data_IF_838337053759
#
_entry.id   IF_838337053759
#
_cell.length_a   1.000
_cell.length_b   1.000
_cell.length_c   1.000
_cell.angle_alpha   90.00
_cell.angle_beta   90.00
_cell.angle_gamma   90.00
#
_symmetry.space_group_name_H-M   'P 1'
#
loop_
_entity.id
_entity.type
_entity.pdbx_description
1 polymer ?
#
# COMPACT_ATOMS: atom_id res chain seq x y z
N UNK A 1 13.02 -30.36 4.15
CA UNK A 1 11.33 -30.75 4.18
C UNK A 1 10.93 -29.69 3.01
N UNK A 2 10.26 -30.37 2.29
CA UNK A 2 9.49 -29.74 0.94
C UNK A 2 8.49 -28.78 1.22
N UNK A 3 8.54 -27.76 0.45
CA UNK A 3 7.62 -26.41 1.55
C UNK A 3 6.56 -26.96 0.46
N UNK A 4 5.41 -26.81 1.50
CA UNK A 4 4.14 -26.79 0.85
C UNK A 4 3.60 -25.87 0.62
N UNK A 5 3.11 -25.64 -0.75
CA UNK A 5 2.61 -24.15 -1.43
C UNK A 5 0.76 -24.63 -1.31
N UNK A 6 0.10 -23.21 -1.25
CA UNK A 6 -1.14 -23.56 -1.35
C UNK A 6 -1.95 -24.37 -2.11
N UNK A 7 -2.34 -25.37 -2.43
CA UNK A 7 -3.10 -26.20 -3.45
C UNK A 7 -3.44 -25.85 -4.46
N UNK A 8 -4.58 -24.46 -3.75
CA UNK A 8 -5.00 -23.79 -4.99
C UNK A 8 -4.64 -22.20 -4.83
N UNK A 9 -3.54 -21.38 -5.48
CA UNK A 9 -3.33 -20.57 -5.38
C UNK A 9 -3.59 -19.67 -5.34
N UNK A 10 -3.70 -18.73 -4.77
CA UNK A 10 -5.40 -17.20 -4.87
C UNK A 10 -3.83 -16.22 -4.70
N UNK A 11 -3.66 -15.13 -5.99
CA UNK A 11 -2.98 -13.70 -5.76
C UNK A 11 -3.75 -12.73 -4.94
N UNK A 12 -2.95 -12.37 -4.19
CA UNK A 12 -3.58 -11.12 -3.38
C UNK A 12 -4.52 -9.66 -4.30
N UNK A 13 -4.60 -8.27 -3.89
CA UNK A 13 -5.11 -7.58 -4.20
C UNK A 13 -3.42 -6.93 -4.10
N UNK A 14 -2.89 -6.69 -5.52
CA UNK A 14 -1.75 -6.42 -5.29
C UNK A 14 -1.54 -5.02 -6.95
N UNK A 15 -0.65 -4.08 -6.42
CA UNK A 15 -0.67 -3.04 -7.38
C UNK A 15 0.44 -3.11 -8.82
N UNK A 16 -0.25 -3.48 -10.23
CA UNK A 16 0.90 -4.10 -11.22
C UNK A 16 0.92 -2.54 -12.01
N UNK A 17 2.41 -3.19 -12.42
CA UNK A 17 3.20 -2.03 -13.58
C UNK A 17 3.28 -2.55 -14.49
N UNK A 18 3.57 -1.99 -15.27
CA UNK A 18 4.29 -2.17 -16.66
C UNK A 18 5.50 -2.22 -16.52
N UNK A 19 7.05 -2.39 -17.52
CA UNK A 19 7.74 -1.84 -16.80
C UNK A 19 8.98 -3.14 -18.26
N UNK A 20 9.50 -1.81 -19.10
CA UNK A 20 10.14 -2.18 -19.90
C UNK A 20 11.33 -2.12 -19.33
N UNK A 21 12.22 -3.00 -20.34
CA UNK A 21 13.91 -3.05 -20.07
C UNK A 21 14.25 -3.78 -21.27
N UNK A 22 15.68 -3.49 -21.33
CA UNK A 22 16.18 -4.26 -22.09
C UNK A 22 16.18 -5.94 -22.80
N UNK A 23 15.78 -6.36 -21.93
CA UNK A 23 15.75 -8.13 -21.70
C UNK A 23 14.16 -8.33 -22.21
N UNK A 24 12.91 -7.03 -22.28
CA UNK A 24 11.95 -7.18 -23.07
C UNK A 24 10.60 -6.70 -21.97
N UNK A 25 9.44 -7.16 -22.15
CA UNK A 25 8.31 -6.34 -21.05
C UNK A 25 7.88 -7.24 -19.93
N UNK A 26 8.05 -6.07 -18.62
CA UNK A 26 7.45 -7.20 -17.96
C UNK A 26 6.19 -6.80 -16.44
N UNK A 27 5.93 -7.60 -15.67
CA UNK A 27 4.77 -7.01 -15.01
C UNK A 27 4.64 -6.72 -13.32
N UNK A 28 5.47 -6.00 -13.10
CA UNK A 28 6.06 -5.56 -11.78
C UNK A 28 4.97 -5.69 -10.99
N UNK A 29 4.69 -6.45 -9.80
CA UNK A 29 3.84 -5.93 -8.70
C UNK A 29 4.29 -5.84 -7.49
N UNK A 30 3.95 -4.54 -7.09
CA UNK A 30 4.26 -4.14 -6.19
C UNK A 30 2.83 -4.20 -4.68
N UNK A 31 3.46 -4.24 -3.56
CA UNK A 31 2.43 -4.50 -2.46
C UNK A 31 2.56 -3.33 -1.41
N UNK A 32 1.55 -2.97 -1.75
CA UNK A 32 0.84 -1.89 -0.81
C UNK A 32 1.00 -1.68 0.59
N UNK A 33 0.84 -3.10 1.32
CA UNK A 33 1.00 -3.43 2.53
C UNK A 33 2.13 -3.57 3.05
N UNK A 34 3.49 -3.29 2.02
CA UNK A 34 5.07 -3.09 2.37
C UNK A 34 5.19 -4.43 3.51
N UNK A 35 4.35 -5.73 3.01
CA UNK A 35 4.62 -6.91 3.31
C UNK A 35 5.34 -7.80 2.76
N UNK A 36 5.92 -7.91 1.20
CA UNK A 36 6.90 -8.30 0.25
C UNK A 36 7.92 -7.65 0.87
N UNK A 37 9.16 -8.27 1.01
CA UNK A 37 10.46 -7.60 1.38
C UNK A 37 11.28 -7.72 -0.14
N UNK A 38 10.84 -8.45 -1.48
CA UNK A 38 11.40 -8.79 -2.48
C UNK A 38 9.99 -8.03 -3.86
N UNK A 39 10.52 -7.29 -5.03
CA UNK A 39 9.31 -7.42 -5.87
C UNK A 39 10.06 -8.49 -7.03
N UNK A 40 8.60 -9.11 -7.23
CA UNK A 40 8.31 -9.71 -8.35
C UNK A 40 8.15 -9.26 -9.74
N UNK A 41 8.86 -9.46 -10.72
CA UNK A 41 8.68 -9.27 -12.09
C UNK A 41 8.41 -10.46 -12.65
N UNK A 42 7.38 -10.66 -13.36
CA UNK A 42 6.92 -11.52 -14.59
C UNK A 42 6.94 -11.04 -16.01
N UNK A 43 7.44 -11.97 -16.96
CA UNK A 43 7.59 -11.33 -18.17
C UNK A 43 6.23 -11.38 -18.62
N UNK A 44 5.42 -10.62 -19.66
CA UNK A 44 4.33 -10.03 -20.22
C UNK A 44 4.25 -11.65 -20.41
N UNK A 45 3.96 -12.75 -21.23
CA UNK A 45 3.57 -13.94 -21.95
C UNK A 45 3.36 -14.87 -20.92
N UNK A 46 3.53 -14.73 -19.54
CA UNK A 46 3.40 -15.34 -17.99
C UNK A 46 2.35 -14.81 -17.33
N UNK A 47 1.84 -13.49 -17.65
CA UNK A 47 0.87 -12.81 -17.13
C UNK A 47 -0.50 -13.70 -16.76
N UNK A 48 -0.77 -14.37 -18.00
CA UNK A 48 -2.40 -14.94 -17.55
C UNK A 48 -2.25 -15.80 -16.20
N UNK A 49 -1.20 -16.54 -16.22
CA UNK A 49 -1.04 -17.40 -15.47
C UNK A 49 -1.45 -16.74 -13.46
N UNK A 50 -0.97 -15.20 -13.36
CA UNK A 50 -1.96 -14.69 -12.08
C UNK A 50 -3.62 -14.35 -12.31
N UNK A 51 -4.15 -14.44 -13.30
CA UNK A 51 -5.47 -14.59 -13.51
C UNK A 51 -5.81 -15.74 -12.82
N UNK A 52 -5.32 -16.64 -13.47
CA UNK A 52 -5.75 -17.99 -13.08
C UNK A 52 -5.72 -18.65 -11.52
N UNK A 53 -4.53 -18.04 -10.90
CA UNK A 53 -4.40 -18.02 -9.11
C UNK A 53 -5.45 -17.30 -8.75
N UNK A 54 -6.60 -17.59 -8.68
CA UNK A 54 -7.43 -16.95 -8.15
C UNK A 54 -8.34 -17.77 -6.53
N UNK A 55 -7.62 -18.66 -6.34
CA UNK A 55 -7.96 -19.78 -4.98
C UNK A 55 -8.59 -21.01 -5.25
N UNK A 56 -9.18 -21.02 -6.56
CA UNK A 56 -10.10 -22.37 -7.12
C UNK A 56 -9.22 -23.32 -8.14
N UNK A 57 -8.17 -23.02 -8.62
CA UNK A 57 -7.85 -24.18 -9.34
C UNK A 57 -6.32 -24.90 -8.74
N UNK A 58 -5.86 -25.66 -9.40
CA UNK A 58 -4.90 -26.29 -8.83
C UNK A 58 -3.93 -26.05 -9.59
N UNK A 59 -2.85 -26.41 -9.67
CA UNK A 59 -1.45 -25.82 -10.71
C UNK A 59 -1.62 -26.78 -12.23
N UNK A 60 -1.91 -28.50 -11.77
CA UNK A 60 -3.02 -29.01 -13.04
C UNK A 60 -3.66 -28.21 -13.54
N UNK A 61 -5.24 -27.40 -13.48
CA UNK A 61 -5.96 -26.80 -13.78
C UNK A 61 -5.24 -25.75 -14.53
N UNK A 62 -4.22 -24.74 -13.95
CA UNK A 62 -3.97 -23.67 -14.65
C UNK A 62 -2.85 -23.94 -15.73
N UNK A 63 -1.82 -25.50 -15.72
CA UNK A 63 -1.54 -25.46 -17.08
C UNK A 63 -2.45 -25.93 -17.85
N UNK A 64 -3.57 -26.43 -17.68
CA UNK A 64 -4.71 -27.01 -18.43
C UNK A 64 -5.24 -25.50 -19.04
N UNK A 65 -5.60 -25.02 -18.18
CA UNK A 65 -5.90 -23.07 -18.66
C UNK A 65 -5.31 -22.62 -19.86
N UNK A 66 -3.64 -22.72 -19.39
CA UNK A 66 -2.76 -21.90 -20.12
C UNK A 66 -2.86 -22.49 -21.55
N UNK A 67 -2.73 -23.88 -22.09
CA UNK A 67 -2.60 -24.59 -22.87
C UNK A 67 -3.93 -24.76 -23.78
N UNK A 68 -4.95 -24.27 -23.20
CA UNK A 68 -6.07 -23.56 -23.78
C UNK A 68 -6.09 -22.41 -24.41
N UNK A 69 -5.29 -21.36 -24.01
CA UNK A 69 -4.60 -20.42 -24.49
C UNK A 69 -3.46 -20.16 -24.98
N UNK A 70 -2.74 -21.56 -25.65
CA UNK A 70 -2.20 -21.81 -26.46
C UNK A 70 -0.69 -21.79 -25.66
N UNK A 71 -0.58 -21.30 -24.15
CA UNK A 71 0.96 -21.47 -23.30
C UNK A 71 1.27 -22.61 -23.07
N UNK A 72 2.52 -22.95 -23.50
CA UNK A 72 3.18 -24.05 -23.30
C UNK A 72 4.50 -23.96 -22.27
N UNK A 73 3.95 -23.71 -21.08
CA UNK A 73 5.22 -23.44 -19.91
C UNK A 73 5.14 -24.97 -18.91
N UNK A 74 4.44 -25.78 -18.46
CA UNK A 74 4.83 -27.14 -18.14
C UNK A 74 4.38 -26.85 -16.64
N UNK A 75 3.69 -27.87 -15.80
CA UNK A 75 3.53 -27.51 -14.11
C UNK A 75 4.97 -27.35 -13.69
N UNK A 76 5.97 -27.50 -13.82
CA UNK A 76 7.16 -27.88 -13.00
C UNK A 76 7.53 -26.17 -13.12
N UNK A 77 7.53 -25.36 -13.72
CA UNK A 77 7.86 -23.61 -14.12
C UNK A 77 6.90 -23.24 -13.48
N UNK A 78 5.56 -23.44 -13.61
CA UNK A 78 4.25 -22.97 -12.88
C UNK A 78 4.32 -23.10 -11.53
N UNK A 79 4.90 -24.56 -11.14
CA UNK A 79 5.02 -24.48 -9.77
C UNK A 79 6.44 -23.54 -9.22
N UNK A 80 7.51 -23.36 -9.71
CA UNK A 80 8.70 -22.66 -9.38
C UNK A 80 8.42 -21.03 -9.08
N UNK A 81 7.22 -20.65 -9.97
CA UNK A 81 6.27 -19.08 -9.75
C UNK A 81 5.66 -19.36 -8.90
N UNK A 82 4.90 -19.86 -8.54
CA UNK A 82 3.72 -20.06 -7.72
C UNK A 82 4.44 -20.26 -6.22
N UNK A 83 5.92 -20.69 -5.96
CA UNK A 83 6.82 -20.91 -5.29
C UNK A 83 7.63 -19.53 -4.94
N UNK A 84 8.01 -18.75 -5.80
CA UNK A 84 8.49 -17.82 -5.76
C UNK A 84 7.66 -16.44 -5.05
N UNK A 85 6.14 -16.66 -5.60
CA UNK A 85 5.10 -16.16 -5.48
C UNK A 85 5.13 -15.84 -3.79
N UNK A 86 5.07 -17.39 -3.51
CA UNK A 86 4.45 -17.45 -1.90
C UNK A 86 5.46 -17.22 -1.07
N UNK A 87 6.69 -17.41 -1.70
CA UNK A 87 8.06 -16.37 -0.80
C UNK A 87 8.13 -15.13 -0.71
N UNK A 88 7.87 -14.64 -1.79
CA UNK A 88 7.67 -13.28 -1.60
C UNK A 88 6.22 -12.99 -0.67
N UNK A 89 5.25 -13.29 -0.53
CA UNK A 89 4.22 -13.21 0.00
C UNK A 89 3.10 -12.48 -0.65
N UNK A 90 3.16 -12.95 -1.82
CA UNK A 90 2.37 -11.93 -2.70
C UNK A 90 0.71 -13.23 -3.08
N UNK A 91 1.11 -14.36 -2.22
CA UNK A 91 -0.41 -14.85 -2.66
C UNK A 91 -1.12 -14.77 -1.63
N UNK A 92 -2.62 -14.64 -1.28
CA UNK A 92 -3.40 -13.98 -0.02
C UNK A 92 -3.47 -15.52 0.88
N UNK A 93 -3.05 -16.84 0.45
CA UNK A 93 -2.76 -18.04 0.94
C UNK A 93 -1.33 -18.30 0.94
N UNK A 94 -1.22 -19.27 1.93
CA UNK A 94 0.18 -19.99 2.06
C UNK A 94 1.07 -19.11 2.67
N UNK A 95 2.17 -18.85 2.75
CA UNK A 95 3.45 -18.07 3.97
C UNK A 95 2.10 -16.73 4.11
N UNK A 96 1.68 -15.45 3.38
CA UNK A 96 1.46 -14.42 3.36
C UNK A 96 0.16 -14.73 5.01
N UNK A 97 -0.45 -15.49 4.89
CA UNK A 97 -1.64 -15.67 6.05
C UNK A 97 -1.02 -15.98 7.64
N UNK A 98 -0.38 -16.42 7.55
CA UNK A 98 0.57 -16.50 8.85
C UNK A 98 1.85 -15.08 9.12
N UNK A 99 2.68 -14.54 7.73
CA UNK A 99 2.77 -12.93 8.12
C UNK A 99 2.07 -12.04 8.59
N UNK A 100 0.79 -11.88 8.21
CA UNK A 100 -0.44 -11.14 8.30
C UNK A 100 -0.84 -11.64 9.64
N UNK A 101 -0.91 -12.33 10.57
CA UNK A 101 -1.49 -12.82 11.46
C UNK A 101 -0.38 -12.45 12.74
N UNK A 102 0.96 -12.28 12.41
CA UNK A 102 1.82 -12.01 12.99
C UNK A 102 2.31 -10.70 13.05
N UNK A 103 1.76 -10.09 12.23
CA UNK A 103 1.79 -8.73 11.65
C UNK A 103 0.53 -7.88 12.55
N UNK A 104 -0.79 -8.22 12.11
CA UNK A 104 -1.95 -7.87 13.40
C UNK A 104 -1.93 -8.23 14.39
N UNK A 105 -0.69 -9.64 14.89
CA UNK A 105 -0.33 -9.38 16.35
C UNK A 105 0.70 -8.45 17.71
N UNK A 106 1.40 -8.58 16.42
CA UNK A 106 2.23 -7.51 16.63
C UNK A 106 2.17 -5.77 16.87
N UNK A 107 0.83 -5.25 15.65
CA UNK A 107 0.40 -4.25 15.71
C UNK A 107 -0.64 -4.33 17.22
N UNK A 108 -1.57 -5.09 17.72
CA UNK A 108 -2.33 -5.54 18.41
C UNK A 108 -1.52 -5.05 19.73
N UNK A 109 -0.62 -5.50 19.84
CA UNK A 109 0.57 -5.82 21.36
C UNK A 109 1.12 -5.23 21.20
N UNK A 110 1.51 -3.89 20.28
CA UNK A 110 2.39 -2.79 20.34
C UNK A 110 1.72 -1.80 21.69
N UNK A 111 2.61 -0.78 22.33
CA UNK A 111 2.03 0.03 23.05
C UNK A 111 1.40 1.55 22.55
N UNK A 112 1.97 1.36 21.62
CA UNK A 112 1.96 2.67 20.67
C UNK A 112 1.52 2.22 19.10
N UNK A 113 0.90 3.10 18.80
CA UNK A 113 0.64 2.63 17.10
C UNK A 113 1.90 3.47 16.28
N UNK A 114 3.00 3.06 15.54
CA UNK A 114 4.20 3.97 14.57
C UNK A 114 3.78 4.32 14.01
N UNK A 115 4.44 5.66 13.76
CA UNK A 115 4.46 6.48 13.20
C UNK A 115 4.91 5.84 11.20
N UNK A 116 4.95 5.20 10.52
CA UNK A 116 5.38 4.41 9.76
C UNK A 116 5.89 5.27 8.33
N UNK A 117 4.79 6.64 8.30
CA UNK A 117 5.51 7.43 7.21
C UNK A 117 6.60 8.66 7.65
N UNK A 118 6.92 8.40 9.12
CA UNK A 118 7.90 9.78 9.62
C UNK A 118 9.08 9.62 9.19
N UNK A 119 9.84 10.37 8.48
CA UNK A 119 11.10 10.44 8.13
C UNK A 119 11.39 10.07 6.58
N UNK A 120 9.71 9.62 5.91
CA UNK A 120 9.75 9.22 4.60
C UNK A 120 8.80 10.54 3.93
N UNK A 121 7.81 10.80 4.71
CA UNK A 121 6.32 11.42 3.98
C UNK A 121 6.54 12.77 4.64
N UNK A 122 6.65 12.74 5.73
CA UNK A 122 7.06 13.93 6.63
C UNK A 122 8.43 13.70 7.63
N UNK A 123 8.72 15.40 7.98
CA UNK A 123 10.02 14.84 9.14
C UNK A 123 9.65 13.99 10.54
N UNK A 124 10.68 13.08 10.95
CA UNK A 124 10.70 12.37 11.94
C UNK A 124 11.30 12.73 12.91
N UNK A 125 12.01 13.71 13.68
CA UNK A 125 12.35 14.56 14.44
C UNK A 125 11.08 15.89 14.43
N UNK A 126 11.17 15.69 15.95
CA UNK A 126 10.02 17.27 16.44
C UNK A 126 10.19 18.28 15.97
N UNK A 127 11.49 18.33 15.60
CA UNK A 127 12.24 20.03 15.65
C UNK A 127 12.16 20.16 13.87
N UNK A 128 12.03 19.45 13.51
CA UNK A 128 11.81 19.42 11.80
C UNK A 128 10.68 19.68 11.96
N UNK A 129 9.73 18.57 12.17
CA UNK A 129 8.48 18.74 12.01
C UNK A 129 7.87 19.99 12.36
N UNK A 130 8.16 20.25 13.49
CA UNK A 130 7.81 21.69 13.79
C UNK A 130 7.97 22.80 12.74
N UNK A 131 9.28 22.80 12.68
CA UNK A 131 9.77 23.86 11.38
C UNK A 131 8.70 23.57 9.83
N UNK A 132 8.51 22.24 9.38
CA UNK A 132 8.37 22.35 8.58
C UNK A 132 6.35 22.63 8.45
N UNK A 133 5.56 22.14 9.66
CA UNK A 133 4.67 22.73 9.98
C UNK A 133 4.18 24.63 10.06
N UNK A 134 4.97 24.98 10.65
CA UNK A 134 5.09 26.90 10.36
C UNK A 134 5.43 26.99 9.37
N UNK A 135 7.03 26.43 8.70
CA UNK A 135 6.96 27.37 7.03
C UNK A 135 6.30 26.62 6.45
N UNK A 136 5.40 25.79 6.17
CA UNK A 136 4.26 25.18 5.79
C UNK A 136 2.90 26.33 5.57
N UNK A 137 2.37 26.51 7.02
CA UNK A 137 1.57 27.89 6.97
C UNK A 137 1.62 29.28 6.77
N UNK A 138 2.98 29.36 7.47
CA UNK A 138 3.57 30.77 6.80
C UNK A 138 3.81 31.13 5.16
N UNK A 139 3.36 30.11 4.55
CA UNK A 139 3.30 30.36 2.90
C UNK A 139 1.79 31.44 2.54
N UNK A 140 0.72 31.08 3.46
CA UNK A 140 -0.50 31.07 3.55
C UNK A 140 -0.96 32.37 4.82
N UNK A 141 -1.22 33.60 4.23
CA UNK A 141 -2.63 33.70 4.98
C UNK A 141 -4.05 33.66 5.13
N UNK A 142 -4.49 34.04 6.60
CA UNK A 142 -6.00 33.20 6.54
C UNK A 142 -6.58 34.64 5.65
N UNK A 143 -7.51 34.04 5.25
CA UNK A 143 -8.65 34.84 4.37
C UNK A 143 -10.15 35.57 5.04
N UNK A 144 -9.99 34.81 6.31
CA UNK A 144 -11.38 35.47 7.35
C UNK A 144 -12.45 34.71 6.83
N UNK A 145 -12.13 33.71 5.74
CA UNK A 145 -13.58 33.70 5.41
C UNK A 145 -14.15 32.45 6.71
N UNK A 146 -13.69 31.57 7.03
CA UNK A 146 -14.37 31.24 8.61
C UNK A 146 -14.77 31.97 9.76
N UNK A 147 -14.17 33.69 9.77
CA UNK A 147 -15.02 34.78 10.76
C UNK A 147 -16.28 34.78 10.10
N UNK A 148 -16.06 34.75 8.70
CA UNK A 148 -17.74 35.36 8.23
C UNK A 148 -19.01 34.23 8.76
N UNK A 149 -18.55 33.41 9.66
CA UNK A 149 -19.86 32.70 10.11
C UNK A 149 -19.73 32.83 11.25
N UNK A 150 -20.82 32.64 12.40
CA UNK A 150 -21.19 32.27 13.38
C UNK A 150 -21.24 31.15 13.92
N UNK A 151 -20.39 30.82 15.01
CA UNK A 151 -21.11 29.40 15.78
C UNK A 151 -19.45 28.93 15.89
N UNK A 152 -19.06 27.62 16.49
CA UNK A 152 -17.80 27.13 16.22
C UNK A 152 -17.59 25.98 15.23
N UNK A 153 -16.11 26.02 14.99
CA UNK A 153 -15.77 24.80 14.24
C UNK A 153 -16.54 23.43 14.43
N UNK A 154 -17.51 23.30 14.10
CA UNK A 154 -17.59 21.67 13.99
C UNK A 154 -16.90 20.08 13.88
N UNK A 155 -16.05 21.02 12.54
CA UNK A 155 -15.38 19.88 11.76
C UNK A 155 -14.34 20.22 11.09
N UNK A 156 -13.53 19.47 10.00
CA UNK A 156 -12.45 19.97 9.33
C UNK A 156 -12.72 18.60 8.06
N UNK A 157 -12.56 19.24 6.51
CA UNK A 157 -12.79 18.48 5.89
C UNK A 157 -11.14 18.97 5.13
N UNK A 158 -9.96 17.97 5.32
CA UNK A 158 -9.23 18.16 4.94
C UNK A 158 -9.09 16.75 3.74
N UNK A 159 -8.06 16.54 2.45
CA UNK A 159 -7.81 15.79 1.65
C UNK A 159 -6.52 14.70 2.56
N UNK A 160 -7.13 13.46 1.75
CA UNK A 160 -5.91 12.40 2.09
C UNK A 160 -5.20 11.69 1.10
N UNK A 161 -4.59 13.03 0.07
CA UNK A 161 -3.45 11.90 -0.95
C UNK A 161 -2.42 12.40 -0.47
N UNK A 162 -0.83 12.16 -1.29
CA UNK A 162 0.13 12.43 -0.89
C UNK A 162 0.56 14.28 -0.48
N UNK A 163 1.40 14.13 0.18
CA UNK A 163 2.04 15.70 0.66
C UNK A 163 2.87 16.12 -0.16
N UNK A 164 3.65 15.30 -1.26
CA UNK A 164 4.09 16.57 -2.68
C UNK A 164 2.95 16.70 -3.31
N UNK A 165 1.83 16.42 -3.79
CA UNK A 165 0.40 16.77 -4.53
C UNK A 165 -0.48 17.65 -3.73
N UNK A 166 -0.83 17.57 -1.95
CA UNK A 166 -1.68 18.25 -1.56
C UNK A 166 -1.08 19.07 -0.72
N UNK A 167 -0.04 19.59 -0.40
CA UNK A 167 0.52 19.87 1.27
C UNK A 167 -0.14 21.42 1.02
N UNK A 168 -0.23 21.80 -0.17
CA UNK A 168 -0.63 23.38 -0.34
C UNK A 168 -1.90 23.62 0.34
N UNK A 169 -2.83 23.08 0.07
CA UNK A 169 -4.15 22.39 0.38
C UNK A 169 -4.31 22.28 2.17
N UNK A 170 -3.44 21.41 2.23
CA UNK A 170 -3.33 21.07 4.08
C UNK A 170 -2.97 22.16 4.65
N UNK A 171 -1.56 23.05 4.53
CA UNK A 171 -1.27 23.83 4.98
C UNK A 171 -2.37 25.23 5.22
N UNK A 172 -2.98 25.44 4.09
CA UNK A 172 -4.12 26.54 3.73
C UNK A 172 -5.28 26.39 4.85
N UNK A 173 -5.65 25.04 5.00
CA UNK A 173 -6.93 24.92 5.59
C UNK A 173 -6.36 25.17 6.73
N UNK A 174 -5.61 24.57 7.69
CA UNK A 174 -4.52 24.30 9.06
C UNK A 174 -4.51 26.10 9.51
N UNK A 175 -3.88 26.57 8.97
CA UNK A 175 -3.80 27.87 8.50
C UNK A 175 -5.29 28.77 9.17
N UNK A 176 -6.17 28.75 7.90
CA UNK A 176 -7.63 29.60 8.34
C UNK A 176 -8.08 29.02 9.40
N UNK A 177 -7.42 27.83 10.11
CA UNK A 177 -8.36 27.04 11.47
C UNK A 177 -7.61 27.47 12.32
N UNK A 178 -6.07 28.35 12.27
CA UNK A 178 -5.70 28.68 13.57
C UNK A 178 -6.34 30.03 15.00
N UNK A 179 -6.12 29.46 15.58
CA UNK A 179 -7.08 30.00 16.88
C UNK A 179 -8.81 29.50 17.07
N UNK A 180 -8.66 28.32 16.34
CA UNK A 180 -10.64 27.78 16.59
C UNK A 180 -10.07 26.32 17.06
N UNK A 181 -8.98 26.12 17.23
CA UNK A 181 -8.29 24.50 17.67
C UNK A 181 -7.93 24.55 18.98
N UNK A 182 -7.75 26.06 19.95
CA UNK A 182 -7.48 26.13 21.39
C UNK A 182 -7.84 24.94 22.16
N UNK A 183 -9.62 24.90 22.35
CA UNK A 183 -10.54 24.43 23.27
C UNK A 183 -10.77 23.00 23.02
N UNK A 184 -10.20 22.38 21.72
CA UNK A 184 -10.23 21.32 21.31
C UNK A 184 -9.77 19.83 22.35
N UNK A 185 -10.22 19.48 22.92
CA UNK A 185 -10.35 18.49 23.90
C UNK A 185 -10.20 17.01 23.20
N UNK A 186 -11.08 16.51 22.17
CA UNK A 186 -11.11 15.42 21.37
C UNK A 186 -11.42 15.53 19.79
N UNK A 187 -10.71 14.56 19.66
CA UNK A 187 -10.34 15.06 17.75
C UNK A 187 -11.03 13.37 16.94
N UNK A 188 -11.82 13.08 16.55
CA UNK A 188 -12.12 12.24 15.78
C UNK A 188 -11.86 12.21 14.27
N UNK A 189 -10.83 11.32 13.41
CA UNK A 189 -10.23 11.37 12.46
C UNK A 189 -10.71 10.23 11.56
#
# INVERSE_FOLDING_TARGET
MSKRLPTKPQLRDLSPRWVQREDGVFLHLEDDLGMAQTAVQIPQNLTPILILCDGTRTIQSINGGLLLQGISIGEQRIYNLIEQLDDALLLENGKYSAAKQKAIQKYRSSRSRPMSFAGTIYPASISDLNLFITEGKSQFERSGKADKHQGNIQGLLSPHIDFARGFATYAQLWKECEGHLDDIEQVVI
#
